data_IF_101575571931
#
_entry.id   IF_101575571931
#
_cell.length_a   1.000
_cell.length_b   1.000
_cell.length_c   1.000
_cell.angle_alpha   90.00
_cell.angle_beta   90.00
_cell.angle_gamma   90.00
#
_symmetry.space_group_name_H-M   'P 1'
#
loop_
_entity.id
_entity.type
_entity.pdbx_description
1 polymer ?
#
# COMPACT_ATOMS: atom_id res chain seq x y z
N UNK A 1 12.74 -21.51 21.80
CA UNK A 1 11.88 -19.39 22.35
C UNK A 1 11.71 -18.54 20.95
N UNK A 2 12.94 -18.39 20.24
CA UNK A 2 13.25 -17.97 19.05
C UNK A 2 11.98 -18.26 17.74
N UNK A 3 11.99 -19.40 17.39
CA UNK A 3 10.97 -20.03 16.97
C UNK A 3 9.48 -19.75 17.26
N UNK A 4 9.04 -19.71 18.67
CA UNK A 4 7.70 -19.63 19.21
C UNK A 4 7.17 -17.43 19.32
N UNK A 5 8.84 -17.15 19.27
CA UNK A 5 8.67 -15.74 18.93
C UNK A 5 8.02 -15.51 17.34
N UNK A 6 8.88 -16.13 16.71
CA UNK A 6 8.30 -15.86 15.08
C UNK A 6 7.15 -16.16 14.76
N UNK A 7 6.53 -16.94 15.50
CA UNK A 7 5.50 -17.89 15.11
C UNK A 7 4.31 -16.91 15.69
N UNK A 8 4.17 -16.56 16.62
CA UNK A 8 3.37 -15.12 17.31
C UNK A 8 3.25 -14.05 16.95
N UNK A 9 4.33 -13.72 16.00
CA UNK A 9 4.24 -12.41 15.07
C UNK A 9 3.47 -12.80 13.92
N UNK A 10 3.86 -13.79 13.56
CA UNK A 10 3.18 -14.05 12.31
C UNK A 10 1.49 -14.42 12.46
N UNK A 11 1.07 -14.44 13.48
CA UNK A 11 -0.19 -15.04 14.04
C UNK A 11 -0.63 -13.66 13.99
N UNK A 12 0.13 -12.68 14.76
CA UNK A 12 -0.50 -11.30 14.83
C UNK A 12 -0.84 -10.61 13.49
N UNK A 13 0.81 -10.58 12.26
CA UNK A 13 1.23 -9.83 11.90
C UNK A 13 -0.93 -10.18 10.71
N UNK A 14 -1.11 -11.95 10.44
CA UNK A 14 -2.56 -12.29 10.25
C UNK A 14 -3.26 -11.93 10.69
N UNK A 15 -3.79 -11.45 11.50
CA UNK A 15 -5.02 -11.33 12.38
C UNK A 15 -4.76 -10.16 12.17
N UNK A 16 -3.70 -9.06 11.95
CA UNK A 16 -4.12 -7.48 11.38
C UNK A 16 -4.43 -7.20 10.51
N UNK A 17 -3.82 -8.31 9.49
CA UNK A 17 -4.50 -8.43 8.06
C UNK A 17 -5.48 -8.59 7.69
N UNK A 18 -5.99 -9.86 8.26
CA UNK A 18 -7.73 -10.24 8.46
C UNK A 18 -8.29 -9.24 8.97
N UNK A 19 -8.49 -8.46 9.82
CA UNK A 19 -8.98 -7.37 10.07
C UNK A 19 -9.33 -6.26 8.99
N UNK A 20 -7.95 -6.00 8.83
CA UNK A 20 -7.57 -4.45 7.82
C UNK A 20 -8.60 -4.77 6.21
N UNK A 21 -8.75 -6.16 5.88
CA UNK A 21 -9.82 -6.75 4.78
C UNK A 21 -10.99 -6.49 4.89
N UNK A 22 -11.26 -7.09 6.19
CA UNK A 22 -12.77 -7.05 6.58
C UNK A 22 -13.17 -5.59 6.37
N UNK A 23 -12.32 -4.69 6.77
CA UNK A 23 -12.77 -3.46 7.24
C UNK A 23 -12.68 -2.39 5.87
N UNK A 24 -12.38 -3.34 4.83
CA UNK A 24 -11.93 -2.38 3.61
C UNK A 24 -12.86 -1.28 3.16
N UNK A 25 -14.08 -1.58 3.36
CA UNK A 25 -15.18 -0.29 2.90
C UNK A 25 -15.13 0.84 3.82
N UNK A 26 -14.39 0.55 4.58
CA UNK A 26 -14.10 1.96 5.23
C UNK A 26 -12.99 2.93 4.83
N UNK A 27 -12.11 2.48 3.34
CA UNK A 27 -11.31 2.96 3.04
C UNK A 27 -11.70 3.79 1.81
N UNK A 28 -11.43 5.19 1.60
CA UNK A 28 -11.85 5.84 0.18
C UNK A 28 -11.56 5.45 -0.87
N UNK A 29 -10.82 4.64 -0.95
CA UNK A 29 -10.07 4.15 -2.50
C UNK A 29 -8.68 3.34 -2.14
N UNK A 30 -8.10 2.72 -3.39
CA UNK A 30 -6.82 2.01 -3.15
C UNK A 30 -5.70 2.83 -2.88
N UNK A 31 -5.53 4.56 -2.95
CA UNK A 31 -4.86 4.85 -2.29
C UNK A 31 -4.60 4.97 -0.90
N UNK A 32 -6.03 5.28 -0.86
CA UNK A 32 -6.25 5.56 1.11
C UNK A 32 -5.46 4.12 1.71
N UNK A 33 -6.20 3.19 1.61
CA UNK A 33 -5.42 1.63 1.94
C UNK A 33 -3.76 1.91 1.53
N UNK A 34 -3.06 2.42 0.60
CA UNK A 34 -2.05 2.28 0.35
C UNK A 34 -1.31 3.31 1.49
N UNK A 35 -1.31 4.11 1.91
CA UNK A 35 -1.45 5.10 2.67
C UNK A 35 -1.46 4.83 4.22
N UNK A 36 -2.09 4.21 4.12
CA UNK A 36 -2.73 3.19 5.42
C UNK A 36 -1.55 2.20 5.87
N UNK A 37 -1.39 1.48 4.46
CA UNK A 37 -0.39 0.29 4.86
C UNK A 37 1.01 1.00 5.16
N UNK A 38 1.80 1.77 4.84
CA UNK A 38 2.91 2.87 4.95
C UNK A 38 2.68 2.89 6.00
N UNK A 39 1.63 3.50 6.45
CA UNK A 39 1.59 4.14 8.09
C UNK A 39 2.25 3.10 9.04
N UNK A 40 1.40 2.08 9.21
CA UNK A 40 1.69 0.82 9.75
C UNK A 40 3.61 0.26 10.04
N UNK A 41 4.62 1.00 8.82
CA UNK A 41 5.82 0.86 8.76
C UNK A 41 6.01 1.91 9.50
N UNK A 42 5.61 2.56 10.54
CA UNK A 42 6.42 3.51 11.22
C UNK A 42 7.20 4.28 10.62
N UNK A 43 7.49 4.95 9.10
CA UNK A 43 8.56 5.29 8.42
C UNK A 43 8.01 6.34 7.76
N UNK A 44 8.91 7.39 7.46
CA UNK A 44 8.53 8.73 6.80
C UNK A 44 8.28 8.13 5.17
N UNK A 45 7.56 8.77 4.76
CA UNK A 45 6.90 8.56 3.28
C UNK A 45 7.74 8.66 2.24
N UNK A 46 9.15 9.29 2.34
CA UNK A 46 10.21 9.84 1.72
C UNK A 46 11.34 8.38 1.56
N UNK A 47 11.16 7.57 2.81
CA UNK A 47 11.91 6.46 3.21
C UNK A 47 11.49 5.21 2.56
N UNK A 48 9.96 5.09 2.66
CA UNK A 48 9.68 3.87 1.93
C UNK A 48 9.98 3.24 0.91
N UNK A 49 9.92 2.28 1.26
CA UNK A 49 10.01 0.68 0.09
C UNK A 49 8.95 1.25 -0.88
N UNK A 50 8.74 1.46 -1.81
CA UNK A 50 7.47 1.57 -2.76
C UNK A 50 7.35 0.06 -3.01
N UNK A 51 8.45 -0.70 -3.37
CA UNK A 51 8.40 -2.29 -3.76
C UNK A 51 7.81 -3.01 -2.46
N UNK A 52 8.31 -2.71 -1.08
CA UNK A 52 7.84 -3.51 -0.27
C UNK A 52 6.29 -3.01 0.18
N UNK A 53 6.11 -1.53 0.16
CA UNK A 53 4.57 -1.29 -0.29
C UNK A 53 3.98 -2.03 -1.16
N UNK A 54 4.27 -2.33 -2.39
CA UNK A 54 3.22 -2.94 -3.53
C UNK A 54 3.42 -4.16 -2.80
N UNK A 55 3.92 -4.94 -2.64
CA UNK A 55 4.17 -6.43 -2.05
C UNK A 55 3.08 -6.38 -0.80
N UNK A 56 3.21 -5.68 0.03
CA UNK A 56 1.83 -5.68 1.27
C UNK A 56 0.60 -5.15 0.19
N UNK A 57 0.24 -4.71 -0.50
CA UNK A 57 -0.81 -4.61 -1.49
C UNK A 57 -1.35 -5.18 -1.79
N UNK A 58 -0.13 -6.46 -2.94
CA UNK A 58 -1.05 -7.85 -3.28
C UNK A 58 -1.25 -8.67 -2.74
N UNK A 59 -0.50 -9.16 -1.27
CA UNK A 59 -0.81 -9.75 -0.16
C UNK A 59 -2.22 -9.58 0.40
N UNK A 60 -2.63 -8.21 0.62
CA UNK A 60 -4.41 -7.76 1.09
C UNK A 60 -5.08 -8.09 -0.23
N UNK A 61 -4.90 -8.32 -1.57
CA UNK A 61 -5.54 -8.94 -2.74
C UNK A 61 -5.97 -10.00 -2.29
N UNK A 62 -4.63 -10.82 -2.25
CA UNK A 62 -4.89 -12.22 -2.05
C UNK A 62 -5.88 -12.72 -0.81
N UNK A 63 -5.66 -12.12 0.08
CA UNK A 63 -6.31 -12.19 1.34
C UNK A 63 -7.63 -12.22 1.06
N UNK A 64 -8.19 -10.69 0.64
CA UNK A 64 -9.17 -10.49 0.15
C UNK A 64 -10.36 -11.83 -0.35
N UNK A 65 -9.48 -12.31 -1.69
CA UNK A 65 -9.50 -13.22 -2.53
C UNK A 65 -10.11 -14.50 -1.04
N UNK A 66 -8.93 -14.93 -0.46
CA UNK A 66 -9.30 -15.99 0.49
C UNK A 66 -10.57 -16.12 1.32
N UNK A 67 -10.72 -14.99 1.86
CA UNK A 67 -12.14 -14.36 2.89
C UNK A 67 -13.21 -14.45 1.94
N UNK A 68 -13.25 -14.26 0.92
CA UNK A 68 -14.30 -14.32 -0.24
C UNK A 68 -15.12 -12.85 -0.27
N UNK A 69 -13.97 -11.93 -0.05
CA UNK A 69 -14.45 -10.25 -0.13
C UNK A 69 -14.46 -9.56 -1.58
N UNK A 70 -15.94 -9.16 -1.80
CA UNK A 70 -15.88 -8.88 -2.65
C UNK A 70 -14.99 -7.14 -2.75
N UNK A 71 -14.72 -6.50 -3.86
CA UNK A 71 -13.79 -5.94 -3.58
C UNK A 71 -14.09 -4.79 -5.14
N UNK A 72 -14.46 -3.72 -5.19
CA UNK A 72 -14.83 -2.47 -6.11
C UNK A 72 -13.55 -2.89 -7.30
N UNK A 73 -13.85 -2.51 -8.27
CA UNK A 73 -12.61 -2.23 -9.35
C UNK A 73 -11.74 -1.89 -9.21
N UNK A 74 -11.59 -0.41 -8.84
CA UNK A 74 -10.57 0.36 -8.81
C UNK A 74 -9.66 -0.33 -7.85
N UNK A 75 -9.78 -1.04 -6.52
CA UNK A 75 -8.65 -1.96 -5.86
C UNK A 75 -7.85 -2.79 -7.18
N UNK A 76 -9.24 -3.84 -8.05
CA UNK A 76 -8.50 -4.45 -8.91
C UNK A 76 -7.22 -3.68 -9.51
N UNK A 77 -7.98 -2.77 -10.16
CA UNK A 77 -7.02 -1.99 -11.32
C UNK A 77 -5.40 -1.62 -10.31
N UNK A 78 -5.39 -1.04 -9.46
CA UNK A 78 -4.36 -1.12 -8.54
C UNK A 78 -3.59 -2.07 -8.57
N UNK A 79 -4.13 -3.14 -8.17
CA UNK A 79 -3.53 -4.57 -7.48
C UNK A 79 -2.69 -4.79 -8.96
N UNK A 80 -3.25 -4.62 -10.12
CA UNK A 80 -2.83 -5.41 -11.47
C UNK A 80 -1.69 -3.91 -12.19
N UNK A 81 -2.01 -2.37 -11.65
CA UNK A 81 -0.59 -1.64 -12.12
C UNK A 81 0.44 -1.57 -11.18
N UNK A 82 -0.06 -2.19 -9.47
CA UNK A 82 1.31 -2.50 -8.77
C UNK A 82 2.31 -3.85 -9.11
N UNK A 83 1.67 -4.45 -9.67
CA UNK A 83 2.02 -6.27 -10.54
C UNK A 83 3.10 -5.93 -11.10
N UNK A 84 2.44 -4.78 -12.28
CA UNK A 84 3.33 -4.35 -13.20
C UNK A 84 4.49 -3.40 -12.46
N UNK A 85 4.41 -2.41 -11.56
CA UNK A 85 5.56 -1.47 -11.08
C UNK A 85 6.45 -2.83 -10.54
N UNK A 86 6.10 -3.57 -9.72
CA UNK A 86 7.02 -4.62 -9.11
C UNK A 86 7.37 -5.16 -9.86
N UNK A 87 7.34 -6.07 -11.20
CA UNK A 87 8.02 -6.70 -12.05
C UNK A 87 9.12 -5.29 -12.51
N UNK A 88 8.60 -4.37 -12.96
CA UNK A 88 9.48 -3.31 -13.21
C UNK A 88 10.77 -3.02 -12.74
N UNK A 89 10.39 -3.08 -11.15
CA UNK A 89 11.09 -2.98 -10.19
C UNK A 89 12.86 -3.86 -9.86
N UNK A 90 11.79 -5.10 -10.28
CA UNK A 90 12.73 -6.28 -10.13
C UNK A 90 13.73 -6.97 -11.26
N UNK A 91 13.14 -6.48 -12.65
CA UNK A 91 13.88 -6.59 -13.53
C UNK A 91 14.80 -5.72 -14.00
N UNK A 92 15.74 -6.28 -14.35
CA UNK A 92 17.03 -5.32 -15.16
C UNK A 92 16.21 -4.11 -16.00
N UNK A 93 16.97 -2.72 -16.07
CA UNK A 93 15.99 -1.69 -17.27
C UNK A 93 16.97 -2.46 -18.65
N UNK A 94 15.76 -2.29 -19.38
CA UNK A 94 15.77 -2.46 -20.66
C UNK A 94 15.77 -1.52 -21.14
N UNK A 95 17.11 -0.79 -22.41
CA UNK A 95 16.79 0.22 -22.48
C UNK A 95 16.11 0.53 -24.25
N UNK A 96 15.57 -0.81 -24.59
CA UNK A 96 14.70 -0.64 -25.71
C UNK A 96 13.64 -0.72 -25.34
N UNK A 97 13.22 -0.77 -24.12
CA UNK A 97 11.43 -0.65 -23.87
C UNK A 97 11.13 0.99 -23.58
N UNK A 98 10.24 1.38 -24.29
CA UNK A 98 9.80 2.89 -23.95
C UNK A 98 8.76 3.23 -23.10
N UNK A 99 8.81 4.56 -22.15
CA UNK A 99 8.21 5.13 -21.23
C UNK A 99 9.00 5.06 -20.06
N UNK A 100 8.29 4.94 -19.14
CA UNK A 100 8.98 5.53 -17.69
C UNK A 100 9.29 4.36 -17.19
N UNK A 101 10.57 4.44 -16.36
CA UNK A 101 11.36 3.53 -15.62
C UNK A 101 10.49 2.89 -13.83
N UNK A 102 10.53 2.18 -13.96
CA UNK A 102 10.29 1.42 -12.34
C UNK A 102 10.71 2.22 -11.34
N UNK A 103 11.64 3.20 -11.43
CA UNK A 103 11.97 4.16 -10.65
C UNK A 103 11.26 5.48 -10.78
N UNK A 104 10.71 5.68 -11.75
CA UNK A 104 9.93 6.76 -12.32
C UNK A 104 8.89 6.80 -11.85
N UNK A 105 8.14 5.43 -11.88
CA UNK A 105 7.18 5.33 -11.44
C UNK A 105 6.65 4.93 -9.74
N UNK A 106 7.63 4.52 -9.34
CA UNK A 106 8.09 4.41 -8.16
C UNK A 106 8.09 5.89 -7.51
N UNK A 107 8.65 6.65 -7.74
CA UNK A 107 8.63 8.10 -7.43
C UNK A 107 7.37 9.09 -7.59
N UNK A 108 6.69 8.49 -8.44
CA UNK A 108 5.34 8.98 -8.60
C UNK A 108 4.39 8.96 -7.84
N UNK A 109 4.43 7.15 -7.66
CA UNK A 109 3.06 7.05 -6.47
C UNK A 109 4.07 7.48 -5.00
N UNK A 110 4.98 7.50 -4.80
CA UNK A 110 5.36 7.77 -3.24
C UNK A 110 4.82 9.69 -3.69
N UNK A 111 4.89 10.50 -4.28
CA UNK A 111 4.30 11.71 -4.53
C UNK A 111 2.84 12.15 -4.40
N UNK A 112 2.14 10.49 -4.97
CA UNK A 112 0.81 11.11 -4.55
C UNK A 112 0.78 10.24 -3.05
N UNK A 113 1.21 9.47 -2.91
CA UNK A 113 0.86 9.51 -1.57
C UNK A 113 1.54 10.66 0.04
N UNK A 114 2.30 10.80 -0.91
CA UNK A 114 2.86 12.37 0.31
C UNK A 114 1.54 13.43 -0.04
N UNK A 115 1.24 13.78 -1.56
CA UNK A 115 0.23 14.49 -1.56
C UNK A 115 -1.18 14.43 -0.86
N UNK A 116 -1.53 13.15 -0.49
CA UNK A 116 -2.04 12.61 -0.22
C UNK A 116 -2.48 13.10 1.43
N UNK A 117 -1.28 12.62 1.71
CA UNK A 117 -0.95 12.58 3.66
C UNK A 117 -1.26 14.37 3.95
N UNK A 118 -0.35 15.30 3.13
CA UNK A 118 -0.66 16.56 3.11
C UNK A 118 -1.80 17.34 3.61
N UNK A 119 -2.99 16.93 2.09
CA UNK A 119 -4.01 17.00 2.01
C UNK A 119 -4.85 17.62 3.11
N UNK A 120 -4.38 15.51 3.89
CA UNK A 120 -5.30 15.34 5.20
C UNK A 120 -4.87 15.87 6.00
N UNK A 121 -3.87 16.13 6.27
CA UNK A 121 -3.39 16.99 7.42
C UNK A 121 -3.69 18.26 7.58
N UNK A 122 -3.75 18.93 5.86
CA UNK A 122 -4.06 20.60 6.17
C UNK A 122 -6.03 20.40 6.60
N UNK A 123 -6.45 19.83 5.96
CA UNK A 123 -7.89 19.67 6.32
C UNK A 123 -8.12 19.45 8.01
N UNK A 124 -7.51 18.30 8.60
CA UNK A 124 -7.61 17.95 9.82
C UNK A 124 -7.35 19.62 10.40
N UNK A 125 -6.38 20.37 10.37
CA UNK A 125 -6.06 21.47 10.91
C UNK A 125 -7.45 22.58 10.55
N UNK A 126 -7.32 22.99 9.69
CA UNK A 126 -8.35 23.79 9.48
C UNK A 126 -9.72 23.34 9.86
N UNK A 127 -10.23 22.22 10.21
CA UNK A 127 -11.42 21.33 10.87
C UNK A 127 -11.50 21.73 12.55
N UNK A 128 -10.16 21.52 12.77
CA UNK A 128 -9.59 22.02 14.47
C UNK A 128 -10.36 23.52 14.81
N UNK A 129 -9.86 24.28 13.41
CA UNK A 129 -9.97 25.81 13.66
C UNK A 129 -11.21 26.33 14.16
N UNK A 130 -11.89 25.66 13.27
CA UNK A 130 -13.44 26.04 13.21
C UNK A 130 -13.89 25.50 14.32
N UNK A 131 -13.76 25.04 15.85
CA UNK A 131 -14.03 24.59 16.80
C UNK A 131 -14.19 25.91 17.46
#
# INVERSE_FOLDING_TARGET
MQEELFESQKIVERMALETLVVDVDGFEGPLDLLLNLSRTQKVDLRKISILDLAVQYLVFIEKAKELRIELAADYLVMAAWLAFLKSRLLLPPDPSEDGPSGDELATHLAFQLERLQAMRDTAAKLMARDR
#
